data_IF_416451489835
#
_entry.id   IF_416451489835
#
_cell.length_a   1.000
_cell.length_b   1.000
_cell.length_c   1.000
_cell.angle_alpha   90.00
_cell.angle_beta   90.00
_cell.angle_gamma   90.00
#
_symmetry.space_group_name_H-M   'P 1'
#
loop_
_entity.id
_entity.type
_entity.pdbx_description
1 polymer ?
#
# COMPACT_ATOMS: atom_id res chain seq x y z
N UNK A 1 11.60 -18.77 -19.46
CA UNK A 1 11.14 -19.69 -18.42
C UNK A 1 11.59 -19.23 -17.09
N UNK A 2 12.83 -18.97 -16.44
CA UNK A 2 12.66 -18.29 -14.87
C UNK A 2 12.31 -16.85 -15.66
N UNK A 3 12.50 -16.09 -16.18
CA UNK A 3 11.78 -14.52 -15.87
C UNK A 3 10.56 -14.16 -16.40
N UNK A 4 9.37 -15.38 -16.86
CA UNK A 4 8.10 -15.27 -16.97
C UNK A 4 7.54 -15.96 -15.69
N UNK A 5 8.72 -16.07 -14.51
CA UNK A 5 7.65 -16.37 -13.40
C UNK A 5 7.59 -14.88 -12.27
N UNK A 6 6.71 -15.13 -11.43
CA UNK A 6 6.79 -14.06 -10.79
C UNK A 6 7.95 -14.36 -9.38
N UNK A 7 8.15 -15.49 -8.89
CA UNK A 7 9.44 -15.60 -7.81
C UNK A 7 10.10 -16.54 -9.27
N UNK A 8 11.65 -15.93 -9.22
CA UNK A 8 12.54 -16.90 -10.62
C UNK A 8 13.55 -17.67 -8.87
N UNK A 9 13.57 -18.65 -9.06
CA UNK A 9 14.70 -19.46 -8.36
C UNK A 9 15.81 -20.24 -9.10
N UNK A 10 17.12 -20.02 -8.87
CA UNK A 10 18.09 -20.46 -9.81
C UNK A 10 18.52 -21.54 -9.12
N UNK A 11 19.10 -22.55 -9.74
CA UNK A 11 19.78 -23.50 -8.94
C UNK A 11 21.67 -23.29 -9.13
N UNK A 12 22.41 -23.35 -8.64
CA UNK A 12 23.96 -23.47 -8.55
C UNK A 12 24.41 -24.70 -8.87
N UNK A 13 24.83 -24.97 -10.02
CA UNK A 13 25.32 -26.48 -10.47
C UNK A 13 26.72 -25.64 -10.96
N UNK A 14 27.82 -26.62 -11.51
CA UNK A 14 28.97 -26.61 -11.78
C UNK A 14 29.56 -26.41 -13.49
N UNK A 15 27.83 -26.52 -13.82
CA UNK A 15 28.15 -26.65 -15.70
C UNK A 15 27.41 -25.38 -16.09
N UNK A 16 26.60 -24.90 -15.60
CA UNK A 16 25.84 -23.41 -15.90
C UNK A 16 25.25 -22.57 -14.90
N UNK A 17 25.67 -21.30 -14.61
CA UNK A 17 25.28 -20.10 -13.94
C UNK A 17 24.26 -19.19 -14.37
N UNK A 18 23.97 -19.30 -16.02
CA UNK A 18 23.36 -18.35 -16.44
C UNK A 18 21.98 -18.04 -15.85
N UNK A 19 20.96 -19.77 -15.35
CA UNK A 19 19.62 -19.45 -14.46
C UNK A 19 19.97 -19.18 -13.23
N UNK A 20 20.93 -18.80 -12.19
CA UNK A 20 21.21 -18.68 -11.27
C UNK A 20 21.44 -16.69 -11.71
N UNK A 21 22.16 -16.23 -12.44
CA UNK A 21 22.08 -14.64 -12.37
C UNK A 21 20.86 -14.21 -12.98
N UNK A 22 20.03 -15.13 -13.56
CA UNK A 22 18.63 -14.27 -14.18
C UNK A 22 17.33 -14.88 -12.97
N UNK A 23 17.88 -15.25 -11.83
CA UNK A 23 16.65 -15.34 -11.38
C UNK A 23 16.94 -14.44 -9.73
N UNK A 24 16.05 -14.53 -8.76
CA UNK A 24 15.94 -13.62 -7.69
C UNK A 24 16.77 -14.57 -6.71
N UNK A 25 16.55 -15.59 -6.32
CA UNK A 25 16.85 -16.32 -5.77
C UNK A 25 18.06 -17.56 -6.04
N UNK A 26 19.40 -17.43 -5.56
CA UNK A 26 20.09 -18.41 -5.74
C UNK A 26 20.04 -19.80 -4.85
N UNK A 27 19.98 -20.72 -4.89
CA UNK A 27 19.92 -22.07 -4.13
C UNK A 27 21.23 -22.99 -4.52
N UNK A 28 21.76 -23.68 -3.67
CA UNK A 28 22.97 -24.72 -4.00
C UNK A 28 22.30 -26.19 -4.09
N UNK A 29 21.12 -26.59 -3.76
CA UNK A 29 20.48 -28.04 -4.09
C UNK A 29 18.67 -27.47 -3.57
N UNK A 30 18.03 -28.24 -4.05
CA UNK A 30 17.00 -28.16 -4.18
C UNK A 30 16.08 -28.43 -2.71
N UNK A 31 17.04 -29.48 -1.33
CA UNK A 31 16.13 -29.16 -0.15
C UNK A 31 16.42 -28.10 0.39
N UNK A 32 16.98 -26.83 0.40
CA UNK A 32 17.15 -25.47 0.65
C UNK A 32 15.79 -24.72 0.28
N UNK A 33 15.06 -24.82 -0.53
CA UNK A 33 14.04 -24.82 -1.16
C UNK A 33 12.53 -24.38 -0.20
N UNK A 34 12.64 -25.60 0.61
CA UNK A 34 11.69 -25.93 1.60
C UNK A 34 11.96 -25.02 2.80
N UNK A 35 12.86 -24.93 3.13
CA UNK A 35 13.10 -23.66 4.21
C UNK A 35 13.53 -22.31 3.98
N UNK A 36 13.45 -22.16 2.76
CA UNK A 36 13.36 -20.65 2.41
C UNK A 36 11.73 -20.77 1.41
N UNK A 37 10.69 -21.27 1.92
CA UNK A 37 9.57 -21.66 1.27
C UNK A 37 8.93 -21.14 2.50
N UNK A 38 8.63 -22.29 3.55
CA UNK A 38 8.31 -22.49 4.52
C UNK A 38 8.23 -21.41 6.07
N UNK A 39 9.73 -21.20 6.10
CA UNK A 39 10.16 -20.13 6.89
C UNK A 39 10.41 -18.81 6.61
N UNK A 40 11.08 -18.23 5.51
CA UNK A 40 11.10 -17.03 5.30
C UNK A 40 9.70 -16.86 4.09
N UNK A 41 9.11 -17.65 3.51
CA UNK A 41 8.04 -17.06 3.06
C UNK A 41 6.63 -17.00 4.28
N UNK A 42 6.59 -17.70 5.43
CA UNK A 42 5.66 -17.44 6.47
C UNK A 42 5.93 -15.95 7.25
N UNK A 43 7.13 -16.11 7.38
CA UNK A 43 7.31 -15.16 8.47
C UNK A 43 7.40 -13.49 7.41
N UNK A 44 7.95 -13.72 5.84
CA UNK A 44 7.80 -12.52 5.04
C UNK A 44 5.84 -11.72 5.02
N UNK A 45 5.54 -13.15 4.99
CA UNK A 45 3.77 -12.75 4.58
C UNK A 45 2.69 -12.60 6.13
N UNK A 46 3.87 -12.60 7.63
CA UNK A 46 3.15 -12.22 8.48
C UNK A 46 3.21 -10.96 8.65
N UNK A 47 4.80 -10.49 8.27
CA UNK A 47 5.21 -9.32 8.43
C UNK A 47 4.76 -8.12 7.11
N UNK A 48 4.49 -8.37 6.01
CA UNK A 48 3.98 -7.85 5.10
C UNK A 48 2.09 -7.83 5.68
N UNK A 49 1.23 -8.91 5.94
CA UNK A 49 0.16 -8.53 6.39
C UNK A 49 0.31 -7.22 7.62
N UNK A 50 0.57 -7.51 8.47
CA UNK A 50 0.95 -6.71 9.79
C UNK A 50 0.95 -5.29 9.06
N UNK A 51 2.03 -4.58 7.97
CA UNK A 51 2.34 -3.69 7.80
C UNK A 51 1.05 -3.06 6.70
N UNK A 52 0.47 -3.59 6.40
CA UNK A 52 -1.02 -3.40 5.50
C UNK A 52 -1.96 -3.37 6.21
N UNK A 53 -2.14 -4.10 7.46
CA UNK A 53 -3.20 -3.36 8.60
C UNK A 53 -2.78 -2.31 9.04
N UNK A 54 -1.76 -2.00 9.34
CA UNK A 54 -1.18 -0.99 10.35
C UNK A 54 -1.71 0.34 9.07
N UNK A 55 -0.95 0.05 8.30
CA UNK A 55 -1.14 1.18 6.55
C UNK A 55 -2.86 1.68 7.06
N UNK A 56 -3.71 0.29 6.60
CA UNK A 56 -5.22 0.87 6.59
C UNK A 56 -5.72 1.49 7.99
N UNK A 57 -4.90 0.96 8.67
CA UNK A 57 -5.06 1.39 10.19
C UNK A 57 -5.42 2.81 10.42
N UNK A 58 -4.51 3.23 9.86
CA UNK A 58 -3.83 4.88 10.66
C UNK A 58 -4.67 5.83 9.32
N UNK A 59 -4.34 5.00 8.32
CA UNK A 59 -5.01 6.02 7.12
C UNK A 59 -7.35 5.76 7.71
N UNK A 60 -7.84 5.34 7.94
CA UNK A 60 -8.83 5.04 8.23
C UNK A 60 -9.26 6.13 9.54
N UNK A 61 -7.91 6.27 10.52
CA UNK A 61 -7.88 6.97 11.94
C UNK A 61 -7.78 8.29 11.10
N UNK A 62 -7.03 8.66 10.39
CA UNK A 62 -6.68 9.97 10.24
C UNK A 62 -7.92 10.48 8.65
N UNK A 63 -9.01 9.50 8.45
CA UNK A 63 -9.81 9.93 8.00
C UNK A 63 -10.95 10.40 8.71
N UNK A 64 -11.33 9.55 9.44
CA UNK A 64 -12.56 9.27 10.28
C UNK A 64 -12.28 10.88 11.44
N UNK A 65 -10.78 10.89 12.03
CA UNK A 65 -10.64 12.83 12.48
C UNK A 65 -10.88 13.34 11.64
N UNK A 66 -10.75 13.47 10.78
CA UNK A 66 -10.78 14.86 9.59
C UNK A 66 -12.15 14.84 8.94
N UNK A 67 -13.04 14.00 8.85
CA UNK A 67 -14.42 13.71 8.97
C UNK A 67 -15.10 14.03 10.22
N UNK A 68 -14.89 13.79 11.22
CA UNK A 68 -15.22 14.75 12.66
C UNK A 68 -14.99 16.31 12.93
N UNK A 69 -13.57 16.22 12.58
CA UNK A 69 -13.47 17.58 12.52
C UNK A 69 -14.13 18.96 10.93
N UNK A 70 -14.02 18.11 10.16
CA UNK A 70 -14.91 19.24 9.08
C UNK A 70 -16.56 18.91 9.41
N UNK A 71 -17.16 17.96 9.74
CA UNK A 71 -18.56 17.86 10.59
C UNK A 71 -18.51 18.86 11.62
N UNK A 72 -17.75 19.01 12.60
CA UNK A 72 -17.49 19.66 13.81
C UNK A 72 -17.82 21.19 13.18
N UNK A 73 -16.89 21.70 12.23
CA UNK A 73 -16.88 22.82 12.06
C UNK A 73 -17.54 23.49 10.61
N UNK A 74 -18.96 22.62 10.31
CA UNK A 74 -20.26 22.64 9.89
C UNK A 74 -21.32 22.76 10.24
N UNK A 75 -21.22 21.71 11.72
CA UNK A 75 -23.03 22.02 12.62
C UNK A 75 -22.32 23.53 13.39
N UNK A 76 -21.66 23.93 13.35
CA UNK A 76 -21.54 25.31 14.35
C UNK A 76 -21.22 26.36 13.42
N UNK A 77 -21.73 26.44 11.74
CA UNK A 77 -21.68 27.43 11.28
C UNK A 77 -23.30 27.69 10.91
N UNK A 78 -23.98 26.97 11.15
CA UNK A 78 -25.53 27.18 10.98
C UNK A 78 -26.36 27.31 12.29
N UNK A 79 -26.00 27.63 13.20
CA UNK A 79 -26.53 28.35 14.27
C UNK A 79 -26.26 29.79 15.06
N UNK A 80 -25.18 30.11 14.25
CA UNK A 80 -24.92 31.58 14.79
C UNK A 80 -25.18 32.72 14.58
N UNK A 81 -26.11 32.79 13.34
CA UNK A 81 -26.64 34.07 12.34
C UNK A 81 -27.91 33.69 11.80
N UNK A 82 -28.64 34.28 12.37
CA UNK A 82 -30.25 34.64 11.77
C UNK A 82 -29.99 36.51 11.44
N UNK A 83 -29.33 36.62 10.55
CA UNK A 83 -30.03 38.10 9.96
C UNK A 83 -29.24 38.23 8.56
N UNK A 84 -29.98 37.74 7.13
CA UNK A 84 -29.92 38.66 6.34
C UNK A 84 -29.02 39.18 5.46
N UNK A 85 -28.71 38.81 4.49
CA UNK A 85 -28.38 39.11 3.03
C UNK A 85 -28.49 38.38 1.56
N UNK A 86 -29.14 39.03 0.93
CA UNK A 86 -29.66 38.18 -0.51
C UNK A 86 -29.01 37.87 -1.51
N UNK A 87 -29.14 37.45 -2.66
CA UNK A 87 -28.69 36.84 -3.47
C UNK A 87 -28.65 37.34 -4.86
N UNK A 88 -26.80 37.38 -4.96
CA UNK A 88 -26.40 37.68 -6.42
C UNK A 88 -24.99 37.92 -6.85
N UNK A 89 -24.81 37.65 -7.79
CA UNK A 89 -23.63 37.49 -8.50
C UNK A 89 -22.00 37.86 -7.81
N UNK A 90 -21.30 36.93 -7.76
CA UNK A 90 -20.03 37.36 -8.67
C UNK A 90 -18.87 35.85 -9.42
N UNK A 91 -18.75 35.72 -10.28
CA UNK A 91 -18.49 35.00 -11.82
C UNK A 91 -17.14 34.31 -10.71
N UNK A 92 -17.07 33.16 -11.14
CA UNK A 92 -15.31 32.28 -11.15
C UNK A 92 -14.71 32.32 -12.45
N UNK A 93 -14.33 32.88 -13.31
CA UNK A 93 -13.95 32.73 -14.72
C UNK A 93 -13.20 31.24 -14.22
N UNK A 94 -13.24 30.65 -15.28
CA UNK A 94 -12.50 29.39 -15.85
C UNK A 94 -12.13 29.95 -16.71
N UNK A 95 -10.40 30.11 -16.37
CA UNK A 95 -9.63 30.61 -17.07
C UNK A 95 -8.60 29.66 -17.72
N UNK A 96 -8.63 28.89 -18.65
CA UNK A 96 -7.69 27.91 -19.47
C UNK A 96 -6.27 28.83 -19.27
#
# INVERSE_FOLDING_TARGET
>A
MIQVADVGVGISGQEGMQAVMASDFSLPRFRNLQKLLLVHGHWCYSRLANMILYFFYKNAVSLSLTHTRTCGDSTCRTVGNQHVEQPGNEQWGFNM
#
